data_IF_984943725787
#
_entry.id   IF_984943725787
#
_cell.length_a   1.000
_cell.length_b   1.000
_cell.length_c   1.000
_cell.angle_alpha   90.00
_cell.angle_beta   90.00
_cell.angle_gamma   90.00
#
_symmetry.space_group_name_H-M   'P 1'
#
loop_
_entity.id
_entity.type
_entity.pdbx_description
1 polymer ?
#
# COMPACT_ATOMS: atom_id res chain seq x y z
N UNK A 1 -30.75 24.00 4.45
CA UNK A 1 -29.96 25.70 4.83
C UNK A 1 -28.44 24.85 5.43
N UNK A 2 -27.18 25.06 4.51
CA UNK A 2 -25.62 24.54 5.14
C UNK A 2 -25.14 25.48 4.68
N UNK A 3 -25.24 25.89 6.50
CA UNK A 3 -24.01 27.64 7.03
C UNK A 3 -23.32 26.11 7.54
N UNK A 4 -22.01 26.56 7.06
CA UNK A 4 -20.55 25.95 7.73
C UNK A 4 -19.35 25.14 6.89
N UNK A 5 -19.27 25.83 5.81
CA UNK A 5 -17.81 25.78 5.49
C UNK A 5 -17.72 26.97 5.17
N UNK A 6 -16.74 27.94 6.82
CA UNK A 6 -15.86 28.63 6.62
C UNK A 6 -14.92 28.74 5.55
N UNK A 7 -14.78 29.55 4.68
CA UNK A 7 -13.59 30.04 3.40
C UNK A 7 -12.71 29.23 3.83
N UNK A 8 -11.66 28.21 3.21
CA UNK A 8 -10.40 27.32 3.22
C UNK A 8 -9.53 28.62 3.92
N UNK A 9 -9.76 29.82 3.42
CA UNK A 9 -8.71 30.76 3.69
C UNK A 9 -8.59 31.20 5.43
N UNK A 10 -9.93 31.67 5.86
CA UNK A 10 -10.33 31.44 7.35
C UNK A 10 -9.87 31.07 7.99
N UNK A 11 -9.59 29.48 7.82
CA UNK A 11 -8.92 27.96 8.97
C UNK A 11 -6.62 28.35 8.39
N UNK A 12 -7.01 28.91 7.68
CA UNK A 12 -5.40 29.31 7.60
C UNK A 12 -4.79 30.41 8.58
N UNK A 13 -6.18 31.58 8.20
CA UNK A 13 -6.07 32.82 9.41
C UNK A 13 -5.46 32.40 10.38
N UNK A 14 -6.39 31.69 10.96
CA UNK A 14 -6.38 31.13 12.58
C UNK A 14 -5.59 30.53 12.79
N UNK A 15 -4.54 29.98 12.26
CA UNK A 15 -3.19 29.16 12.47
C UNK A 15 -1.88 29.78 12.89
N UNK A 16 -1.90 31.16 12.51
CA UNK A 16 -0.91 32.15 13.02
C UNK A 16 0.28 32.10 12.40
N UNK A 17 0.32 30.94 10.88
CA UNK A 17 1.65 30.35 10.49
C UNK A 17 1.98 31.69 9.52
N UNK A 18 2.40 32.52 9.72
CA UNK A 18 3.79 33.24 9.19
C UNK A 18 4.27 32.52 8.32
N UNK A 19 4.52 32.66 7.17
CA UNK A 19 5.87 31.59 5.86
C UNK A 19 6.98 32.87 6.66
N UNK A 20 8.04 33.16 7.71
CA UNK A 20 8.89 33.35 7.30
C UNK A 20 10.20 32.96 6.33
N UNK A 21 10.09 33.76 5.08
CA UNK A 21 11.28 34.34 4.09
C UNK A 21 12.17 33.09 4.01
N UNK A 22 12.33 32.64 2.78
CA UNK A 22 13.05 31.89 1.91
C UNK A 22 13.73 32.61 0.81
N UNK A 23 15.17 32.81 0.99
CA UNK A 23 16.16 33.21 0.62
C UNK A 23 16.02 34.23 -0.87
N UNK A 24 16.01 35.67 -1.13
CA UNK A 24 15.66 36.14 -2.42
C UNK A 24 17.29 36.89 -2.70
N UNK A 25 17.46 37.16 -4.07
CA UNK A 25 18.62 36.86 -5.09
C UNK A 25 19.02 36.13 -5.55
N UNK A 26 18.77 35.99 -6.94
CA UNK A 26 19.60 36.22 -8.16
C UNK A 26 21.34 35.56 -8.52
N UNK A 27 20.68 34.97 -9.22
CA UNK A 27 21.90 35.41 -10.51
C UNK A 27 21.66 34.69 -11.86
N UNK A 28 21.71 35.65 -12.85
CA UNK A 28 21.72 35.09 -14.16
C UNK A 28 22.50 34.38 -14.59
N UNK A 29 22.30 32.93 -15.44
CA UNK A 29 23.14 32.31 -15.87
C UNK A 29 22.41 32.00 -17.53
N UNK A 30 23.70 32.00 -18.44
CA UNK A 30 23.04 32.33 -19.66
C UNK A 30 22.72 31.05 -20.81
N UNK A 31 21.18 30.51 -20.99
CA UNK A 31 20.35 29.49 -21.75
C UNK A 31 22.23 29.13 -22.68
N UNK A 32 22.13 27.98 -23.21
CA UNK A 32 22.44 26.94 -23.98
C UNK A 32 22.48 25.58 -24.07
N UNK A 33 21.68 25.38 -24.78
CA UNK A 33 21.18 24.79 -26.09
C UNK A 33 21.92 23.26 -25.87
N UNK A 34 20.72 21.86 -26.24
CA UNK A 34 20.85 21.09 -27.34
C UNK A 34 20.99 19.62 -26.33
N UNK A 35 20.05 18.40 -26.17
CA UNK A 35 20.51 16.93 -26.56
C UNK A 35 19.39 16.54 -26.44
N UNK A 36 18.51 15.46 -27.20
CA UNK A 36 18.03 15.26 -28.57
C UNK A 36 16.39 14.27 -27.99
N UNK A 37 15.90 14.56 -29.45
CA UNK A 37 14.58 13.88 -29.23
C UNK A 37 14.72 12.32 -28.96
N UNK A 38 13.81 11.51 -27.84
CA UNK A 38 13.68 10.24 -27.96
C UNK A 38 12.68 9.53 -29.36
N UNK A 39 13.60 8.91 -29.77
CA UNK A 39 13.35 8.20 -30.84
C UNK A 39 12.32 7.64 -30.72
N UNK A 40 11.54 6.80 -31.27
CA UNK A 40 10.45 6.58 -31.40
C UNK A 40 10.71 4.68 -31.37
N UNK A 41 10.92 4.02 -30.65
CA UNK A 41 10.45 2.87 -30.82
C UNK A 41 9.50 2.29 -30.81
N UNK A 42 8.88 1.87 -32.05
CA UNK A 42 7.96 0.83 -31.94
C UNK A 42 7.72 -0.34 -32.26
N UNK A 43 7.31 -1.31 -31.42
CA UNK A 43 6.59 -2.50 -31.50
C UNK A 43 7.22 -3.97 -31.51
N UNK A 44 6.01 -4.80 -31.09
CA UNK A 44 6.86 -6.54 -31.16
C UNK A 44 7.08 -6.83 -30.21
N UNK A 45 6.59 -7.79 -28.94
CA UNK A 45 6.55 -8.36 -28.00
C UNK A 45 5.73 -9.31 -27.06
N UNK A 46 4.56 -9.66 -27.91
CA UNK A 46 3.37 -10.61 -27.19
C UNK A 46 4.36 -11.41 -26.20
N UNK A 47 4.39 -11.37 -24.91
CA UNK A 47 5.02 -12.38 -23.98
C UNK A 47 3.55 -12.82 -22.71
N UNK A 48 2.99 -14.02 -23.05
CA UNK A 48 1.82 -13.63 -21.85
C UNK A 48 2.40 -14.38 -20.52
N UNK A 49 2.00 -13.81 -19.15
CA UNK A 49 2.75 -14.69 -17.98
C UNK A 49 2.10 -16.07 -17.78
N UNK A 50 3.05 -17.00 -18.65
CA UNK A 50 2.77 -18.26 -17.76
C UNK A 50 2.97 -18.32 -16.58
N UNK A 51 1.89 -18.33 -15.49
CA UNK A 51 1.73 -19.33 -14.76
C UNK A 51 2.27 -20.77 -14.59
N UNK A 52 2.95 -21.05 -13.82
CA UNK A 52 2.78 -22.36 -13.71
C UNK A 52 2.25 -22.81 -12.31
N UNK A 53 0.70 -22.98 -12.22
CA UNK A 53 0.23 -23.80 -11.81
C UNK A 53 0.20 -24.78 -11.14
N UNK A 54 0.97 -25.06 -9.76
CA UNK A 54 1.46 -26.08 -8.97
C UNK A 54 1.09 -26.16 -8.15
N UNK A 55 0.44 -27.41 -8.40
CA UNK A 55 -0.28 -29.31 -7.51
C UNK A 55 -0.39 -28.93 -5.90
N UNK A 56 -1.34 -29.48 -5.95
CA UNK A 56 -1.84 -29.59 -4.08
C UNK A 56 -0.98 -30.64 -3.58
N UNK A 57 -0.29 -30.71 -2.68
CA UNK A 57 0.27 -31.49 -1.89
C UNK A 57 0.08 -31.93 -0.32
N UNK A 58 -1.35 -32.01 0.06
CA UNK A 58 -1.64 -32.45 0.89
C UNK A 58 -0.94 -33.92 1.54
N UNK A 59 -0.25 -33.51 2.44
CA UNK A 59 0.71 -34.70 3.08
C UNK A 59 0.12 -34.28 4.97
N UNK A 60 -0.77 -35.34 5.27
CA UNK A 60 -0.30 -35.89 6.78
C UNK A 60 0.78 -36.85 7.14
N UNK A 61 1.35 -36.65 8.23
CA UNK A 61 2.33 -37.56 8.59
C UNK A 61 3.15 -36.88 9.68
N UNK A 62 2.46 -36.67 11.32
CA UNK A 62 2.09 -37.92 11.99
C UNK A 62 3.69 -38.72 12.33
N UNK A 63 4.74 -38.02 12.53
CA UNK A 63 5.80 -38.83 13.13
C UNK A 63 6.19 -38.20 14.76
N UNK A 64 5.80 -39.01 15.85
CA UNK A 64 6.29 -38.52 16.89
C UNK A 64 7.65 -39.73 16.81
N UNK A 65 8.70 -39.29 16.81
CA UNK A 65 9.63 -40.41 16.92
C UNK A 65 10.46 -39.79 18.11
N UNK A 66 10.05 -40.40 19.27
CA UNK A 66 10.58 -39.55 20.70
C UNK A 66 11.22 -41.12 20.56
N UNK A 67 12.49 -40.96 20.45
CA UNK A 67 13.60 -42.46 21.17
C UNK A 67 14.56 -42.47 22.35
N UNK A 68 13.57 -42.90 22.71
CA UNK A 68 13.36 -42.94 24.21
C UNK A 68 15.03 -44.35 24.23
N UNK A 69 15.83 -44.05 24.19
CA UNK A 69 17.24 -44.86 24.70
C UNK A 69 16.98 -45.65 25.58
N UNK A 70 16.19 -45.79 26.94
CA UNK A 70 16.06 -46.39 28.10
C UNK A 70 17.54 -47.47 28.08
N UNK A 71 18.57 -47.32 28.66
CA UNK A 71 19.96 -47.82 29.29
C UNK A 71 20.13 -47.89 30.53
N UNK A 72 18.50 -49.00 30.62
CA UNK A 72 19.04 -49.77 32.27
C UNK A 72 20.06 -50.26 32.08
N UNK A 73 21.14 -49.62 32.57
CA UNK A 73 22.60 -49.68 33.16
C UNK A 73 22.17 -50.25 34.40
N UNK A 74 22.24 -51.85 34.93
CA UNK A 74 22.08 -51.74 36.24
C UNK A 74 23.85 -51.78 36.87
N UNK A 75 23.89 -50.46 38.09
CA UNK A 75 25.38 -50.59 38.64
C UNK A 75 25.01 -51.16 40.09
N UNK A 76 25.13 -52.38 40.17
CA UNK A 76 25.12 -52.87 41.62
C UNK A 76 26.70 -52.07 42.08
N UNK A 77 26.23 -50.63 43.14
CA UNK A 77 27.66 -49.92 43.59
C UNK A 77 27.32 -50.54 45.10
N UNK A 78 28.46 -51.44 45.54
CA UNK A 78 28.62 -51.89 46.46
C UNK A 78 28.36 -50.74 47.91
N UNK A 79 27.58 -50.25 48.93
CA UNK A 79 27.65 -50.31 50.30
C UNK A 79 28.84 -50.26 50.77
N UNK A 80 29.84 -48.88 50.45
CA UNK A 80 30.89 -48.57 51.01
C UNK A 80 30.69 -47.78 52.39
N UNK A 81 30.49 -48.63 53.27
CA UNK A 81 30.28 -47.74 54.60
C UNK A 81 31.27 -46.77 54.40
N UNK A 82 31.31 -45.78 54.18
CA UNK A 82 31.76 -44.29 54.47
C UNK A 82 31.74 -43.48 55.87
N UNK A 83 32.67 -43.87 56.69
CA UNK A 83 32.97 -42.93 58.02
C UNK A 83 32.59 -41.40 57.82
N UNK A 84 31.66 -41.28 58.89
CA UNK A 84 31.80 -39.73 59.10
C UNK A 84 31.79 -38.62 58.60
N UNK A 85 31.82 -38.12 57.34
CA UNK A 85 31.70 -36.73 57.12
C UNK A 85 30.51 -36.05 57.74
N UNK A 86 30.90 -35.32 58.69
CA UNK A 86 30.25 -34.01 59.11
C UNK A 86 30.08 -33.11 57.81
N UNK A 87 29.26 -33.38 56.89
CA UNK A 87 28.74 -32.29 56.32
C UNK A 87 28.26 -30.60 56.71
N UNK A 88 29.28 -29.81 56.72
CA UNK A 88 28.72 -28.93 57.02
C UNK A 88 27.43 -28.34 56.89
N UNK A 89 26.36 -27.81 58.10
CA UNK A 89 24.96 -27.53 58.07
C UNK A 89 24.71 -26.14 57.09
N UNK A 90 25.68 -24.94 57.46
CA UNK A 90 25.70 -24.09 56.86
C UNK A 90 26.28 -24.03 55.31
N UNK A 91 27.11 -25.08 54.50
CA UNK A 91 26.73 -25.04 53.08
C UNK A 91 25.46 -25.82 52.63
N UNK A 92 24.84 -26.23 53.19
CA UNK A 92 23.54 -26.91 52.67
C UNK A 92 22.24 -25.87 52.64
N UNK A 93 22.12 -25.00 53.92
CA UNK A 93 21.85 -23.92 54.07
C UNK A 93 21.73 -23.12 53.06
N UNK A 94 23.20 -22.62 52.07
CA UNK A 94 23.52 -22.16 51.26
C UNK A 94 23.08 -21.79 50.28
N UNK A 95 23.03 -23.50 49.55
CA UNK A 95 22.34 -23.72 48.43
C UNK A 95 20.81 -23.82 48.37
N UNK A 96 20.43 -24.11 49.71
CA UNK A 96 18.67 -24.15 49.64
C UNK A 96 18.26 -22.82 49.77
N UNK A 97 19.13 -21.07 50.47
CA UNK A 97 18.82 -20.12 49.94
C UNK A 97 18.99 -19.75 48.32
N UNK A 98 19.89 -20.27 47.63
CA UNK A 98 20.72 -19.75 46.66
C UNK A 98 19.06 -20.64 45.70
N UNK A 99 18.72 -21.26 45.68
CA UNK A 99 17.88 -22.40 45.11
C UNK A 99 16.79 -21.68 45.64
N UNK A 100 15.84 -21.33 46.61
CA UNK A 100 14.76 -20.46 46.40
C UNK A 100 15.19 -18.98 46.00
N UNK A 101 15.81 -18.21 45.60
CA UNK A 101 15.87 -17.07 45.12
C UNK A 101 16.04 -17.62 43.69
N UNK A 102 16.50 -18.17 43.64
CA UNK A 102 16.53 -18.79 41.91
C UNK A 102 15.21 -18.91 41.25
N UNK A 103 14.06 -19.69 42.22
CA UNK A 103 12.86 -20.10 42.38
C UNK A 103 11.73 -18.65 42.06
N UNK A 104 11.68 -17.83 42.78
CA UNK A 104 11.23 -16.75 43.09
C UNK A 104 11.91 -15.60 41.78
N UNK A 105 12.96 -15.71 41.39
CA UNK A 105 13.20 -14.97 40.43
C UNK A 105 12.80 -15.54 39.00
N UNK A 106 13.05 -16.66 38.67
CA UNK A 106 11.91 -17.47 38.03
C UNK A 106 10.45 -17.21 37.76
N UNK A 107 10.08 -17.50 39.29
CA UNK A 107 8.44 -17.38 39.11
C UNK A 107 8.00 -15.28 39.15
N UNK A 108 9.06 -14.61 39.33
CA UNK A 108 8.54 -13.03 38.81
C UNK A 108 8.87 -13.21 37.71
N UNK A 109 9.70 -13.61 36.98
CA UNK A 109 9.76 -13.02 35.43
C UNK A 109 8.71 -13.86 34.35
N UNK A 110 8.33 -15.09 34.86
CA UNK A 110 7.38 -16.13 34.73
C UNK A 110 5.99 -14.64 34.30
N UNK A 111 5.97 -13.92 35.72
CA UNK A 111 4.50 -13.50 35.73
C UNK A 111 4.81 -12.22 34.84
N UNK A 112 5.42 -11.51 34.86
CA UNK A 112 6.14 -10.57 34.12
C UNK A 112 5.88 -10.60 32.46
N UNK A 113 6.40 -11.85 31.99
CA UNK A 113 6.50 -12.25 30.72
C UNK A 113 4.48 -12.52 30.35
N UNK A 114 3.95 -13.14 31.44
CA UNK A 114 2.47 -13.50 31.09
C UNK A 114 1.72 -11.88 31.20
N UNK A 115 2.22 -10.75 32.06
CA UNK A 115 1.38 -9.33 31.26
C UNK A 115 1.92 -9.00 30.88
N UNK A 116 3.10 -9.19 30.17
CA UNK A 116 3.53 -8.19 28.90
C UNK A 116 2.89 -9.16 27.64
N UNK A 117 2.72 -10.46 27.72
CA UNK A 117 2.13 -11.24 26.60
C UNK A 117 0.41 -10.82 26.53
N UNK A 118 0.11 -10.34 27.46
CA UNK A 118 -1.49 -9.96 27.06
C UNK A 118 -1.54 -8.54 26.86
N UNK A 119 -0.59 -7.76 27.18
CA UNK A 119 -0.76 -6.32 26.78
C UNK A 119 -0.62 -6.19 24.89
N UNK A 120 0.67 -7.41 24.86
CA UNK A 120 0.97 -7.46 23.14
C UNK A 120 -0.72 -8.19 22.49
N UNK A 121 -0.95 -8.99 23.35
CA UNK A 121 -2.84 -9.40 22.13
C UNK A 121 -3.29 -8.52 22.70
N UNK A 122 -3.85 -7.39 23.22
CA UNK A 122 -4.43 -6.49 23.49
C UNK A 122 -4.58 -5.78 22.50
N UNK A 123 -2.78 -4.68 22.23
CA UNK A 123 -2.91 -4.10 21.26
C UNK A 123 -2.95 -4.93 19.67
N UNK A 124 -2.47 -6.05 19.63
CA UNK A 124 -2.77 -6.52 18.50
C UNK A 124 -4.07 -6.73 18.03
N UNK A 125 -5.27 -7.12 19.30
CA UNK A 125 -6.56 -6.88 18.46
C UNK A 125 -6.79 -5.67 18.32
N UNK A 126 -6.58 -4.97 18.97
CA UNK A 126 -6.83 -3.30 18.72
C UNK A 126 -6.50 -2.46 17.11
N UNK A 127 -5.17 -3.29 17.36
CA UNK A 127 -4.86 -2.93 15.31
C UNK A 127 -5.52 -3.95 14.32
N UNK A 128 -5.82 -4.84 14.95
CA UNK A 128 -6.82 -5.80 13.93
C UNK A 128 -7.99 -4.95 13.51
N UNK A 129 -8.73 -4.80 14.84
CA UNK A 129 -10.16 -3.77 15.11
C UNK A 129 -9.83 -2.57 14.21
N UNK A 130 -8.63 -2.04 14.56
CA UNK A 130 -9.02 -0.55 13.83
C UNK A 130 -8.60 -0.88 12.24
N UNK A 131 -7.71 -1.92 12.07
CA UNK A 131 -7.82 -2.16 10.06
C UNK A 131 -8.95 -2.78 9.59
N UNK A 132 -10.00 -3.45 10.62
CA UNK A 132 -11.23 -4.21 9.90
C UNK A 132 -12.04 -2.73 9.75
N UNK A 133 -12.01 -1.72 10.68
CA UNK A 133 -12.97 -0.83 10.68
C UNK A 133 -12.85 0.34 9.19
N UNK A 134 -11.24 0.49 9.07
CA UNK A 134 -10.70 1.19 7.76
C UNK A 134 -11.29 0.88 6.58
N UNK A 135 -10.82 -0.72 6.16
CA UNK A 135 -11.71 -1.72 5.72
C UNK A 135 -13.18 -1.32 5.57
N UNK A 136 -14.01 -1.49 6.36
CA UNK A 136 -15.05 -1.30 5.96
C UNK A 136 -15.67 0.11 5.95
N UNK A 137 -14.64 0.80 6.37
CA UNK A 137 -14.59 2.61 5.93
C UNK A 137 -14.92 3.16 4.69
N UNK A 138 -13.94 2.16 3.97
CA UNK A 138 -13.09 2.85 2.61
C UNK A 138 -13.89 1.50 1.18
N UNK A 139 -14.32 0.58 1.93
CA UNK A 139 -15.04 -0.26 1.16
C UNK A 139 -16.03 0.44 0.06
N UNK A 140 -17.79 1.27 0.87
CA UNK A 140 -18.45 2.03 -0.38
C UNK A 140 -17.41 3.17 -0.98
N UNK A 141 -16.60 3.84 -0.17
CA UNK A 141 -15.60 4.83 -1.59
C UNK A 141 -15.12 3.63 -2.31
N UNK A 142 -14.73 2.54 -2.38
CA UNK A 142 -14.12 2.17 -3.42
C UNK A 142 -14.98 1.76 -4.25
N UNK A 143 -16.27 1.07 -3.96
CA UNK A 143 -17.73 1.09 -5.12
C UNK A 143 -18.10 2.28 -5.39
N UNK A 144 -18.25 3.45 -5.06
CA UNK A 144 -18.67 4.30 -5.66
C UNK A 144 -17.87 5.13 -6.60
N UNK A 145 -16.46 5.02 -6.37
CA UNK A 145 -15.42 5.56 -7.70
C UNK A 145 -15.69 4.53 -8.70
N UNK A 146 -16.08 3.29 -8.56
CA UNK A 146 -16.16 2.31 -9.60
C UNK A 146 -17.06 2.64 -10.64
N UNK A 147 -18.14 2.95 -9.70
CA UNK A 147 -19.49 3.53 -10.48
C UNK A 147 -19.15 5.12 -11.32
N UNK A 148 -18.72 5.77 -10.48
CA UNK A 148 -18.27 7.25 -10.98
C UNK A 148 -17.26 6.74 -12.26
N UNK A 149 -16.10 6.31 -12.18
CA UNK A 149 -15.46 6.08 -13.42
C UNK A 149 -16.16 5.00 -14.46
N UNK A 150 -17.66 4.01 -14.46
CA UNK A 150 -18.04 3.71 -15.59
C UNK A 150 -18.70 4.91 -16.38
N UNK A 151 -19.22 5.73 -15.10
CA UNK A 151 -20.20 6.47 -15.52
C UNK A 151 -19.37 7.71 -16.63
N UNK A 152 -17.67 8.22 -16.00
CA UNK A 152 -16.96 9.17 -16.91
C UNK A 152 -17.09 7.94 -18.16
N UNK A 153 -16.57 6.63 -18.33
CA UNK A 153 -16.09 5.97 -19.14
C UNK A 153 -17.12 5.82 -20.66
N UNK A 154 -18.55 6.31 -20.13
CA UNK A 154 -19.70 6.34 -20.57
C UNK A 154 -20.33 7.49 -21.40
N UNK A 155 -20.02 8.53 -20.67
CA UNK A 155 -20.08 9.78 -21.08
C UNK A 155 -19.40 10.59 -22.02
N UNK A 156 -17.55 9.56 -21.67
CA UNK A 156 -16.48 9.95 -22.73
C UNK A 156 -17.13 9.09 -24.46
N UNK A 157 -17.88 7.66 -24.32
CA UNK A 157 -17.69 7.43 -25.45
C UNK A 157 -18.77 8.23 -26.03
N UNK A 158 -20.02 8.74 -25.31
CA UNK A 158 -21.35 9.44 -25.97
C UNK A 158 -20.84 10.93 -26.59
N UNK A 159 -20.07 11.27 -26.10
CA UNK A 159 -19.09 12.79 -26.22
C UNK A 159 -18.34 12.09 -28.25
N UNK A 160 -17.54 10.98 -28.08
CA UNK A 160 -16.86 10.33 -28.94
C UNK A 160 -17.99 10.12 -30.34
N UNK A 161 -19.40 9.98 -29.92
CA UNK A 161 -20.03 9.61 -31.09
C UNK A 161 -20.59 10.50 -31.59
N UNK A 162 -20.93 11.76 -30.79
CA UNK A 162 -21.30 13.40 -31.17
C UNK A 162 -20.61 13.77 -31.75
N UNK A 163 -18.98 13.72 -31.54
CA UNK A 163 -18.24 14.05 -32.22
C UNK A 163 -18.16 13.61 -33.81
N UNK A 164 -18.66 12.42 -33.94
CA UNK A 164 -18.06 11.66 -35.38
C UNK A 164 -19.21 12.09 -36.08
N UNK A 165 -20.65 12.25 -35.36
CA UNK A 165 -21.75 12.91 -35.80
C UNK A 165 -21.73 13.89 -36.57
N UNK A 166 -20.73 15.20 -35.35
CA UNK A 166 -21.22 16.66 -36.08
C UNK A 166 -20.14 16.26 -37.22
N UNK A 167 -18.91 15.98 -37.12
CA UNK A 167 -17.91 15.94 -38.60
C UNK A 167 -18.78 15.42 -39.67
N UNK A 168 -19.67 14.06 -39.34
CA UNK A 168 -20.23 13.61 -40.43
C UNK A 168 -21.16 14.86 -41.27
N UNK A 169 -22.19 15.42 -40.50
CA UNK A 169 -22.70 16.55 -41.03
C UNK A 169 -22.23 17.74 -41.50
N UNK A 170 -20.91 18.12 -40.93
CA UNK A 170 -19.93 19.10 -41.70
C UNK A 170 -19.86 18.86 -42.64
N UNK A 171 -18.96 17.47 -42.69
CA UNK A 171 -19.05 17.07 -44.62
C UNK A 171 -20.19 17.21 -45.52
N UNK A 172 -21.15 16.75 -44.83
CA UNK A 172 -22.30 16.80 -45.83
C UNK A 172 -22.96 18.35 -46.16
N UNK A 173 -22.85 19.22 -45.16
CA UNK A 173 -22.71 20.28 -45.24
C UNK A 173 -21.90 20.91 -46.52
N UNK A 174 -20.66 20.79 -46.19
CA UNK A 174 -19.63 21.38 -46.99
C UNK A 174 -19.76 20.56 -48.82
N UNK A 175 -20.29 19.51 -48.90
CA UNK A 175 -20.76 18.51 -50.16
C UNK A 175 -21.62 19.45 -50.90
N UNK A 176 -22.75 19.92 -50.06
CA UNK A 176 -23.96 20.36 -50.47
C UNK A 176 -23.52 22.03 -50.81
N UNK A 177 -22.99 22.51 -50.32
CA UNK A 177 -22.39 24.18 -50.90
C UNK A 177 -21.61 24.09 -51.70
N UNK A 178 -20.54 22.89 -52.06
CA UNK A 178 -19.82 22.93 -53.33
C UNK A 178 -20.47 22.67 -54.11
N UNK A 179 -21.87 21.79 -54.35
CA UNK A 179 -22.76 21.67 -55.24
C UNK A 179 -23.72 22.44 -55.61
N UNK A 180 -23.86 23.09 -54.79
CA UNK A 180 -24.65 24.63 -55.44
C UNK A 180 -23.96 26.06 -55.63
N UNK A 181 -22.82 25.97 -55.48
CA UNK A 181 -21.80 26.75 -56.09
C UNK A 181 -21.62 26.16 -57.50
N UNK A 182 -21.08 24.88 -57.79
CA UNK A 182 -20.73 24.76 -59.07
C UNK A 182 -22.18 24.88 -60.01
N UNK A 183 -23.37 24.59 -59.43
CA UNK A 183 -24.49 24.93 -60.47
C UNK A 183 -25.28 26.20 -60.11
N UNK A 184 -24.29 27.04 -59.82
CA UNK A 184 -24.80 28.89 -59.96
C UNK A 184 -25.43 28.98 -59.21
N UNK A 185 -26.02 28.38 -58.31
CA UNK A 185 -27.00 28.70 -57.60
C UNK A 185 -26.39 29.84 -55.94
N UNK A 186 -25.34 29.28 -55.75
CA UNK A 186 -24.69 30.22 -54.84
C UNK A 186 -23.15 30.84 -55.74
N UNK A 187 -23.44 32.29 -55.60
CA UNK A 187 -22.27 32.65 -56.08
C UNK A 187 -20.88 32.77 -54.96
N UNK A 188 -19.97 32.60 -55.34
CA UNK A 188 -18.97 32.46 -54.49
C UNK A 188 -18.54 33.90 -54.41
N UNK A 189 -18.81 34.36 -52.95
CA UNK A 189 -17.95 35.72 -52.63
C UNK A 189 -16.26 35.62 -52.69
N UNK A 190 -16.05 36.70 -54.10
CA UNK A 190 -14.96 36.69 -53.99
C UNK A 190 -14.22 37.51 -52.63
N UNK A 191 -13.27 36.46 -52.13
CA UNK A 191 -12.61 36.78 -51.14
C UNK A 191 -11.52 38.36 -51.78
N UNK A 192 -12.49 39.56 -51.41
CA UNK A 192 -11.10 40.79 -51.81
C UNK A 192 -9.69 40.48 -51.02
N UNK A 193 -9.13 39.80 -51.49
CA UNK A 193 -7.83 40.04 -50.72
C UNK A 193 -6.86 41.76 -51.31
N UNK A 194 -7.85 43.07 -50.51
CA UNK A 194 -7.50 43.78 -50.43
C UNK A 194 -5.92 44.19 -49.55
N UNK A 195 -4.89 44.19 -50.70
CA UNK A 195 -3.81 44.10 -50.26
C UNK A 195 -3.33 45.48 -50.09
N UNK A 196 -2.89 45.81 -48.41
CA UNK A 196 -2.90 46.73 -48.13
C UNK A 196 -1.21 46.96 -48.11
N UNK A 197 -0.53 47.86 -48.80
CA UNK A 197 1.01 48.01 -48.81
C UNK A 197 1.10 48.83 -47.97
#
# INVERSE_FOLDING_TARGET
MYEGIDNLKSLYDRAGKTFSGGPSAAQDVPRRTAQPDPVRRSSVGSGAPKNPRTGDSRATGRDNSSDVRSRRGGSTAAQLDSAGHRESPLMESFFDRVTQGLRDDLEHERDRRLQLADTVLEHRAEFAFAQLENERALTPLRDELRVARGIVDRSRAEITALQTLVDAHHREHKALCEMLERKGVLHRKKQRTDGTA
#
